data_IF_802796031686
#
_entry.id   IF_802796031686
#
_cell.length_a   1.000
_cell.length_b   1.000
_cell.length_c   1.000
_cell.angle_alpha   90.00
_cell.angle_beta   90.00
_cell.angle_gamma   90.00
#
_symmetry.space_group_name_H-M   'P 1'
#
loop_
_entity.id
_entity.type
_entity.pdbx_description
1 polymer ?
#
# COMPACT_ATOMS: atom_id res chain seq x y z
N UNK A 1 56.44 -124.72 40.16
CA UNK A 1 55.38 -124.45 38.75
C UNK A 1 54.66 -123.26 39.14
N UNK A 2 54.99 -123.13 37.85
CA UNK A 2 54.59 -121.80 37.06
C UNK A 2 53.98 -120.13 37.35
N UNK A 3 54.94 -119.00 37.25
CA UNK A 3 54.43 -118.20 37.36
C UNK A 3 54.16 -117.21 35.51
N UNK A 4 52.77 -117.85 35.13
CA UNK A 4 52.35 -117.50 34.26
C UNK A 4 51.24 -116.30 33.87
N UNK A 5 50.60 -116.09 35.12
CA UNK A 5 49.47 -115.45 35.09
C UNK A 5 50.15 -113.84 35.28
N UNK A 6 51.03 -113.67 35.53
CA UNK A 6 51.23 -111.89 35.83
C UNK A 6 51.65 -110.92 34.58
N UNK A 7 51.89 -112.00 33.46
CA UNK A 7 52.19 -111.36 32.51
C UNK A 7 50.83 -110.87 31.47
N UNK A 8 50.05 -111.96 31.61
CA UNK A 8 48.57 -111.82 30.83
C UNK A 8 47.94 -110.44 31.40
N UNK A 9 47.79 -109.95 32.47
CA UNK A 9 47.02 -109.33 32.95
C UNK A 9 47.43 -107.75 32.71
N UNK A 10 48.77 -107.75 33.12
CA UNK A 10 49.29 -106.85 32.28
C UNK A 10 49.05 -106.27 30.99
N UNK A 11 49.21 -107.31 30.74
CA UNK A 11 49.05 -107.05 28.49
C UNK A 11 47.81 -106.39 28.03
N UNK A 12 47.07 -107.06 29.21
CA UNK A 12 45.11 -106.57 28.72
C UNK A 12 44.82 -105.07 29.02
N UNK A 13 45.67 -104.94 30.56
CA UNK A 13 45.76 -103.93 31.12
C UNK A 13 45.84 -102.65 30.26
N UNK A 14 47.12 -102.83 29.66
CA UNK A 14 48.41 -101.96 28.81
C UNK A 14 47.43 -101.63 27.56
N UNK A 15 46.74 -102.51 26.79
CA UNK A 15 45.94 -102.69 25.39
C UNK A 15 44.74 -102.18 25.87
N UNK A 16 44.27 -101.80 26.50
CA UNK A 16 42.72 -101.39 27.05
C UNK A 16 43.32 -99.67 27.46
N UNK A 17 44.28 -99.47 28.05
CA UNK A 17 44.54 -98.04 28.75
C UNK A 17 45.21 -97.75 27.14
N UNK A 18 45.86 -98.41 26.28
CA UNK A 18 46.47 -97.71 24.77
C UNK A 18 44.91 -97.29 23.90
N UNK A 19 43.79 -98.29 24.06
CA UNK A 19 42.64 -98.22 23.62
C UNK A 19 41.94 -96.54 24.06
N UNK A 20 42.00 -96.22 25.40
CA UNK A 20 41.57 -95.47 26.10
C UNK A 20 42.01 -93.79 25.48
N UNK A 21 43.00 -94.64 25.71
CA UNK A 21 44.38 -93.14 25.10
C UNK A 21 43.78 -92.99 23.68
N UNK A 22 43.95 -93.38 22.96
CA UNK A 22 43.57 -93.73 21.43
C UNK A 22 41.85 -92.85 21.44
N UNK A 23 40.85 -93.28 22.45
CA UNK A 23 39.58 -92.63 22.03
C UNK A 23 39.49 -91.25 22.57
N UNK A 24 40.54 -91.01 23.54
CA UNK A 24 40.52 -89.45 24.36
C UNK A 24 41.06 -88.99 23.19
N UNK A 25 42.71 -88.97 22.49
CA UNK A 25 43.18 -88.58 21.76
C UNK A 25 41.88 -88.41 20.09
N UNK A 26 41.19 -89.34 19.98
CA UNK A 26 40.28 -88.84 18.93
C UNK A 26 39.44 -87.99 19.42
N UNK A 27 38.44 -87.99 20.52
CA UNK A 27 37.88 -86.96 20.69
C UNK A 27 38.22 -85.88 21.32
N UNK A 28 39.58 -85.31 21.47
CA UNK A 28 40.05 -84.46 21.64
C UNK A 28 40.43 -83.87 20.76
N UNK A 29 41.03 -84.69 19.14
CA UNK A 29 41.02 -84.20 17.93
C UNK A 29 39.91 -83.40 17.33
N UNK A 30 38.61 -84.20 17.16
CA UNK A 30 37.57 -84.28 16.60
C UNK A 30 36.33 -83.20 17.43
N UNK A 31 37.02 -82.64 18.69
CA UNK A 31 36.58 -81.21 19.20
C UNK A 31 37.45 -80.20 18.67
N UNK A 32 38.75 -80.83 18.63
CA UNK A 32 39.68 -79.89 18.17
C UNK A 32 39.57 -79.15 16.82
N UNK A 33 38.88 -80.19 15.74
CA UNK A 33 38.32 -79.89 14.42
C UNK A 33 37.39 -79.13 14.38
N UNK A 34 36.02 -79.49 15.04
CA UNK A 34 34.80 -78.62 15.26
C UNK A 34 35.38 -77.29 16.07
N UNK A 35 35.81 -77.36 16.92
CA UNK A 35 36.57 -75.95 17.76
C UNK A 35 37.02 -75.29 16.31
N UNK A 36 37.86 -75.90 15.71
CA UNK A 36 38.92 -75.11 14.78
C UNK A 36 37.66 -74.59 13.69
N UNK A 37 37.07 -74.88 13.21
CA UNK A 37 35.69 -74.85 12.43
C UNK A 37 34.78 -73.36 12.81
N UNK A 38 34.32 -73.51 14.42
CA UNK A 38 33.60 -72.50 14.94
C UNK A 38 34.37 -71.19 14.97
N UNK A 39 35.72 -71.75 15.97
CA UNK A 39 36.51 -70.40 15.70
C UNK A 39 37.02 -69.65 14.24
N UNK A 40 37.25 -70.35 13.33
CA UNK A 40 37.66 -69.69 11.92
C UNK A 40 35.97 -69.17 11.51
N UNK A 41 34.78 -69.62 11.87
CA UNK A 41 33.61 -69.14 11.48
C UNK A 41 33.61 -67.48 11.95
N UNK A 42 33.54 -67.37 13.13
CA UNK A 42 33.66 -66.53 14.15
C UNK A 42 34.20 -65.99 13.89
N UNK A 43 35.69 -65.88 13.58
CA UNK A 43 36.89 -64.98 13.11
C UNK A 43 36.28 -64.44 11.94
N UNK A 44 35.42 -65.08 10.74
CA UNK A 44 34.77 -64.62 9.59
C UNK A 44 34.41 -63.33 9.73
N UNK A 45 33.29 -63.91 10.76
CA UNK A 45 31.77 -63.04 10.98
C UNK A 45 32.32 -61.90 12.16
N UNK A 46 33.49 -61.96 12.93
CA UNK A 46 34.10 -60.70 13.45
C UNK A 46 34.65 -59.28 12.01
N UNK A 47 35.19 -59.93 11.17
CA UNK A 47 35.71 -59.15 10.15
C UNK A 47 34.76 -58.71 9.16
N UNK A 48 33.80 -59.62 9.04
CA UNK A 48 32.38 -58.56 8.22
C UNK A 48 31.89 -57.50 9.38
N UNK A 49 32.02 -57.86 10.89
CA UNK A 49 31.23 -56.94 11.36
C UNK A 49 32.21 -55.46 11.39
N UNK A 50 33.48 -55.69 11.80
CA UNK A 50 34.58 -54.46 11.81
C UNK A 50 34.77 -53.75 10.20
N UNK A 51 34.18 -54.35 9.28
CA UNK A 51 33.64 -53.93 8.26
C UNK A 51 32.76 -53.36 7.62
N UNK A 52 31.19 -53.51 8.18
CA UNK A 52 29.91 -52.86 8.33
C UNK A 52 29.89 -51.83 8.94
N UNK A 53 30.76 -51.61 9.75
CA UNK A 53 31.14 -50.75 10.95
C UNK A 53 31.62 -49.47 10.62
N UNK A 54 32.89 -49.91 9.94
CA UNK A 54 34.10 -48.65 8.78
C UNK A 54 32.73 -48.18 7.93
N UNK A 55 32.25 -48.57 7.08
CA UNK A 55 31.11 -48.66 6.15
C UNK A 55 29.90 -47.89 6.63
N UNK A 56 29.89 -48.06 7.84
CA UNK A 56 28.83 -47.14 8.86
C UNK A 56 29.58 -45.76 9.09
N UNK A 57 30.75 -45.56 9.48
CA UNK A 57 31.36 -44.69 9.88
C UNK A 57 31.76 -43.93 8.70
N UNK A 58 31.49 -44.23 8.08
CA UNK A 58 31.86 -43.55 6.22
C UNK A 58 30.62 -42.89 6.12
N UNK A 59 29.68 -43.62 6.03
CA UNK A 59 28.24 -43.40 5.86
C UNK A 59 27.60 -41.74 6.32
N UNK A 60 27.90 -42.60 7.92
CA UNK A 60 27.30 -40.61 9.00
C UNK A 60 28.72 -39.62 8.56
N UNK A 61 29.93 -40.01 8.34
CA UNK A 61 30.85 -38.95 7.53
C UNK A 61 30.18 -38.15 6.12
N UNK A 62 29.12 -38.82 5.56
CA UNK A 62 28.76 -38.02 4.37
C UNK A 62 27.69 -37.35 4.54
N UNK A 63 26.95 -37.40 5.85
CA UNK A 63 26.02 -36.80 6.25
C UNK A 63 26.29 -35.04 6.70
N UNK A 64 27.07 -34.16 5.76
CA UNK A 64 27.66 -32.96 6.03
C UNK A 64 26.66 -31.74 6.24
N UNK A 65 25.37 -32.25 5.65
CA UNK A 65 25.00 -30.93 5.58
C UNK A 65 23.58 -30.76 6.94
N UNK A 66 24.09 -32.14 7.78
CA UNK A 66 23.26 -31.95 8.73
C UNK A 66 23.73 -30.52 10.04
N UNK A 67 22.78 -29.98 10.78
CA UNK A 67 22.42 -29.16 11.43
C UNK A 67 22.03 -29.44 12.77
N UNK A 68 22.76 -28.62 13.45
CA UNK A 68 22.02 -28.39 15.35
C UNK A 68 22.22 -29.82 16.11
N UNK A 69 21.11 -30.18 16.43
CA UNK A 69 21.11 -31.25 16.86
C UNK A 69 21.48 -32.81 16.48
N UNK A 70 21.06 -32.88 15.30
CA UNK A 70 21.43 -33.82 14.40
C UNK A 70 22.62 -34.40 13.99
N UNK A 71 23.31 -32.98 14.10
CA UNK A 71 25.18 -33.11 13.88
C UNK A 71 25.62 -33.38 15.01
N UNK A 72 25.33 -33.24 15.93
CA UNK A 72 25.60 -33.43 17.21
C UNK A 72 25.13 -35.40 17.59
N UNK A 73 24.09 -35.85 17.36
CA UNK A 73 23.70 -37.21 17.16
C UNK A 73 24.40 -38.19 16.17
N UNK A 74 25.03 -37.46 14.91
CA UNK A 74 25.88 -38.05 14.06
C UNK A 74 27.38 -37.77 14.74
N UNK A 75 27.63 -37.27 15.38
CA UNK A 75 28.93 -37.04 16.07
C UNK A 75 29.10 -38.21 16.77
N UNK A 76 27.96 -38.28 18.17
CA UNK A 76 28.35 -38.91 18.70
C UNK A 76 28.22 -40.57 18.40
N UNK A 77 27.42 -40.77 17.60
CA UNK A 77 27.14 -42.64 16.96
C UNK A 77 28.29 -43.10 15.80
N UNK A 78 29.24 -41.52 15.38
CA UNK A 78 30.53 -42.19 14.85
C UNK A 78 31.30 -42.02 15.81
N UNK A 79 31.54 -41.51 16.92
CA UNK A 79 32.41 -41.97 18.45
C UNK A 79 31.75 -43.33 18.88
N UNK A 80 30.74 -43.53 19.06
CA UNK A 80 30.36 -44.95 19.47
C UNK A 80 30.72 -46.16 18.48
N UNK A 81 30.78 -45.58 16.94
CA UNK A 81 30.96 -46.80 16.40
C UNK A 81 33.05 -47.12 16.04
N UNK A 82 33.44 -45.74 16.52
CA UNK A 82 35.39 -45.74 16.89
C UNK A 82 34.99 -47.16 18.31
N UNK A 83 34.83 -46.93 19.31
CA UNK A 83 34.99 -47.60 20.48
C UNK A 83 34.70 -48.71 20.37
N UNK A 84 33.12 -49.11 19.78
CA UNK A 84 32.81 -50.56 18.72
C UNK A 84 34.36 -51.40 18.64
N UNK A 85 34.79 -50.51 17.55
CA UNK A 85 35.76 -50.75 16.52
C UNK A 85 37.17 -51.44 17.22
N UNK A 86 37.34 -50.55 17.84
CA UNK A 86 38.31 -50.59 18.96
C UNK A 86 38.07 -51.57 20.31
N UNK A 87 37.48 -51.99 20.37
CA UNK A 87 36.98 -53.07 21.28
C UNK A 87 36.69 -54.70 20.53
N UNK A 88 36.46 -54.81 19.65
CA UNK A 88 36.19 -55.51 18.73
C UNK A 88 37.75 -55.97 17.90
N UNK A 89 38.91 -54.82 17.93
CA UNK A 89 40.05 -54.99 17.38
C UNK A 89 40.95 -56.00 18.76
N UNK A 90 40.52 -55.74 19.96
CA UNK A 90 41.16 -56.24 21.12
C UNK A 90 40.80 -57.33 21.39
N UNK A 91 39.18 -58.26 21.52
CA UNK A 91 38.59 -58.72 22.06
C UNK A 91 38.16 -60.28 21.27
N UNK A 92 38.84 -61.27 21.73
CA UNK A 92 38.81 -62.85 22.18
C UNK A 92 37.30 -63.25 21.30
N UNK A 93 37.40 -64.21 20.25
CA UNK A 93 36.41 -64.54 19.16
C UNK A 93 34.48 -65.29 20.49
N UNK A 94 33.69 -64.75 20.24
CA UNK A 94 32.85 -65.02 21.47
C UNK A 94 31.72 -64.71 20.67
N UNK A 95 30.71 -65.98 20.56
CA UNK A 95 29.56 -65.59 19.78
C UNK A 95 28.18 -65.02 20.74
N UNK A 96 27.98 -64.84 21.60
CA UNK A 96 27.46 -64.25 22.27
C UNK A 96 27.36 -62.55 22.41
N UNK A 97 29.02 -61.73 22.40
CA UNK A 97 28.97 -60.87 22.12
C UNK A 97 28.81 -60.58 21.02
N UNK A 98 29.73 -60.98 20.02
CA UNK A 98 29.13 -61.19 18.60
C UNK A 98 27.42 -60.94 17.96
N UNK A 99 26.88 -61.28 18.51
CA UNK A 99 25.56 -60.78 18.66
C UNK A 99 24.82 -59.56 19.06
N UNK A 100 25.27 -59.32 20.27
CA UNK A 100 25.15 -57.52 21.02
C UNK A 100 25.53 -57.00 19.76
N UNK A 101 26.76 -56.87 19.15
CA UNK A 101 27.53 -56.26 18.27
C UNK A 101 26.34 -56.37 16.89
N UNK A 102 26.03 -56.83 16.66
CA UNK A 102 25.21 -57.04 15.02
C UNK A 102 23.81 -56.33 15.82
N UNK A 103 23.25 -56.31 16.90
CA UNK A 103 22.50 -55.80 17.32
C UNK A 103 22.26 -54.19 17.64
N UNK A 104 23.59 -54.03 18.20
CA UNK A 104 23.99 -52.16 17.71
C UNK A 104 24.38 -51.92 16.42
N UNK A 105 24.89 -52.50 15.11
CA UNK A 105 25.03 -52.64 14.18
C UNK A 105 23.73 -51.95 13.34
N UNK A 106 22.96 -52.84 13.79
CA UNK A 106 21.09 -52.73 12.65
C UNK A 106 20.49 -51.61 13.73
N UNK A 107 21.23 -51.14 15.50
CA UNK A 107 20.64 -49.78 15.54
C UNK A 107 21.05 -48.69 14.59
N UNK A 108 22.43 -49.05 14.94
CA UNK A 108 23.12 -47.56 13.91
C UNK A 108 22.76 -47.54 11.93
N UNK A 109 22.13 -48.82 11.74
CA UNK A 109 21.55 -48.77 10.81
C UNK A 109 20.38 -47.75 10.70
N UNK A 110 19.69 -48.43 10.88
CA UNK A 110 18.61 -47.64 11.56
C UNK A 110 18.39 -46.10 12.06
N UNK A 111 19.43 -45.82 12.60
CA UNK A 111 19.43 -43.83 12.81
C UNK A 111 20.20 -43.41 11.21
N UNK A 112 21.47 -44.21 10.92
CA UNK A 112 21.75 -43.32 10.15
C UNK A 112 20.72 -43.43 8.44
N UNK A 113 19.66 -44.48 8.50
CA UNK A 113 18.97 -44.27 7.32
C UNK A 113 17.53 -43.15 7.96
N UNK A 114 17.39 -42.93 9.33
CA UNK A 114 16.51 -41.65 9.85
C UNK A 114 17.03 -40.72 9.49
N UNK A 115 18.02 -40.15 9.79
CA UNK A 115 19.17 -38.91 9.54
C UNK A 115 19.31 -38.49 8.43
N UNK A 116 19.48 -39.67 7.10
CA UNK A 116 19.42 -39.14 5.57
C UNK A 116 17.95 -38.85 5.57
N UNK A 117 16.89 -39.55 5.68
CA UNK A 117 15.41 -38.94 5.57
C UNK A 117 15.28 -37.78 5.69
N UNK A 118 15.81 -36.99 7.14
CA UNK A 118 15.32 -36.07 7.47
C UNK A 118 16.41 -35.33 6.74
N UNK A 119 17.55 -35.30 6.91
CA UNK A 119 18.81 -34.07 5.73
C UNK A 119 17.69 -34.46 4.34
N UNK A 120 17.60 -35.17 3.87
CA UNK A 120 17.13 -35.18 2.41
C UNK A 120 15.72 -34.12 2.40
N UNK A 121 15.04 -34.49 3.34
CA UNK A 121 13.33 -33.73 3.43
C UNK A 121 14.40 -32.15 3.87
N UNK A 122 14.97 -31.69 4.78
CA UNK A 122 15.51 -30.58 5.00
C UNK A 122 15.62 -29.52 4.01
N UNK A 123 16.49 -30.78 3.06
CA UNK A 123 17.25 -30.19 1.85
C UNK A 123 15.83 -29.50 0.63
N UNK A 124 14.97 -30.64 0.64
CA UNK A 124 14.05 -30.20 -0.19
C UNK A 124 13.42 -29.22 0.33
N UNK A 125 13.01 -28.73 1.28
CA UNK A 125 12.39 -27.31 2.11
C UNK A 125 13.32 -26.52 1.72
N UNK A 126 14.70 -26.26 2.29
CA UNK A 126 15.28 -25.37 1.86
C UNK A 126 15.28 -24.94 0.56
N UNK A 127 15.32 -25.80 -0.45
CA UNK A 127 15.05 -26.04 -1.83
C UNK A 127 13.90 -24.69 -2.66
N UNK A 128 13.01 -25.72 -1.86
CA UNK A 128 11.67 -25.09 -1.56
C UNK A 128 11.01 -23.36 -1.21
N UNK A 129 11.32 -23.19 -0.52
CA UNK A 129 12.08 -21.82 0.68
C UNK A 129 12.59 -21.05 -0.47
N UNK A 130 14.02 -21.16 -0.71
CA UNK A 130 14.77 -20.39 -2.11
C UNK A 130 14.05 -19.90 -3.28
N UNK A 131 13.18 -21.08 -3.94
CA UNK A 131 12.49 -20.66 -4.72
C UNK A 131 11.21 -19.61 -4.54
N UNK A 132 10.89 -19.40 -3.33
CA UNK A 132 9.67 -19.04 -2.33
C UNK A 132 10.37 -17.62 -2.21
N UNK A 133 11.46 -17.32 -1.88
CA UNK A 133 12.05 -16.21 -1.32
C UNK A 133 12.17 -15.70 -3.15
N UNK A 134 12.79 -16.31 -3.77
CA UNK A 134 13.44 -15.60 -5.29
C UNK A 134 12.17 -15.17 -6.21
N UNK A 135 11.20 -15.61 -5.83
CA UNK A 135 9.70 -15.37 -6.19
C UNK A 135 8.95 -14.42 -5.57
N UNK A 136 9.27 -14.36 -4.42
CA UNK A 136 8.84 -12.74 -3.66
C UNK A 136 9.41 -11.90 -3.57
N UNK A 137 10.64 -11.95 -4.10
CA UNK A 137 11.61 -10.91 -4.34
C UNK A 137 11.54 -10.13 -5.83
N UNK A 138 11.08 -11.08 -7.11
CA UNK A 138 10.70 -10.03 -8.04
C UNK A 138 9.29 -10.01 -8.05
N UNK A 139 8.12 -10.01 -7.27
CA UNK A 139 7.25 -9.41 -7.35
C UNK A 139 7.29 -8.25 -5.89
N UNK A 140 8.39 -8.04 -5.18
CA UNK A 140 8.56 -6.77 -4.72
C UNK A 140 8.96 -6.01 -5.27
N UNK A 141 10.14 -6.55 -6.65
CA UNK A 141 10.35 -5.36 -7.39
C UNK A 141 9.50 -5.00 -8.75
N UNK A 142 8.18 -5.76 -9.07
CA UNK A 142 7.74 -5.28 -9.86
C UNK A 142 6.96 -4.43 -9.08
N UNK A 143 6.20 -4.27 -7.85
CA UNK A 143 5.72 -3.63 -7.42
C UNK A 143 6.13 -2.20 -6.73
N UNK A 144 7.31 -2.56 -6.44
CA UNK A 144 8.01 -0.94 -6.71
C UNK A 144 8.25 -0.71 -8.28
N UNK A 145 8.15 -0.95 -9.09
CA UNK A 145 7.94 -0.05 -10.56
C UNK A 145 6.66 0.32 -10.58
N UNK A 146 5.69 -0.69 -10.45
CA UNK A 146 4.26 0.00 -10.68
C UNK A 146 4.08 1.19 -9.58
N UNK A 147 4.57 0.97 -8.35
CA UNK A 147 4.20 1.54 -7.29
C UNK A 147 5.26 3.05 -7.86
N UNK A 148 6.09 3.34 -8.61
CA UNK A 148 6.81 4.92 -9.18
C UNK A 148 6.15 4.98 -10.37
N UNK A 149 5.72 4.29 -10.99
CA UNK A 149 4.60 4.53 -12.34
C UNK A 149 3.73 5.73 -11.78
N UNK A 150 3.09 4.83 -10.44
CA UNK A 150 1.88 5.67 -10.01
C UNK A 150 1.90 6.64 -9.02
N UNK A 151 3.38 6.96 -8.54
CA UNK A 151 3.83 7.99 -7.99
C UNK A 151 3.92 9.01 -9.50
N UNK A 152 4.57 9.08 -10.17
CA UNK A 152 4.33 9.86 -11.43
C UNK A 152 3.44 10.37 -12.35
N UNK A 153 2.33 9.48 -12.33
CA UNK A 153 1.10 9.97 -12.38
C UNK A 153 0.28 10.96 -12.13
N UNK A 154 0.18 10.43 -10.92
CA UNK A 154 -0.24 11.23 -9.86
C UNK A 154 0.29 12.89 -9.60
N UNK A 155 1.82 13.03 -9.64
CA UNK A 155 2.10 13.88 -9.96
C UNK A 155 1.87 14.96 -11.10
N UNK A 156 2.29 14.01 -12.22
CA UNK A 156 1.57 14.90 -13.60
C UNK A 156 0.24 15.04 -13.74
N UNK A 157 -1.14 14.45 -13.14
CA UNK A 157 -2.28 14.56 -12.71
C UNK A 157 -2.26 15.98 -11.63
N UNK A 158 -1.63 16.05 -10.63
CA UNK A 158 -1.74 16.88 -9.58
C UNK A 158 -1.12 18.41 -10.57
N UNK A 159 -0.20 18.28 -11.03
CA UNK A 159 0.36 20.01 -11.64
C UNK A 159 -0.64 20.34 -13.16
N UNK A 160 -1.23 19.49 -13.59
CA UNK A 160 -2.49 19.49 -14.23
C UNK A 160 -3.86 20.22 -14.07
N UNK A 161 -3.74 19.55 -12.67
CA UNK A 161 -5.66 20.18 -12.12
C UNK A 161 -4.75 21.93 -11.58
N UNK A 162 -3.72 21.56 -10.64
CA UNK A 162 -3.24 22.87 -10.20
C UNK A 162 -3.45 24.25 -11.44
N UNK A 163 -2.75 23.37 -12.80
CA UNK A 163 -2.80 24.28 -13.69
C UNK A 163 -3.91 25.10 -14.30
N UNK A 164 -4.71 24.13 -14.35
CA UNK A 164 -6.59 24.21 -14.98
C UNK A 164 -7.22 25.46 -14.21
N UNK A 165 -7.19 25.07 -12.80
CA UNK A 165 -7.26 25.92 -11.44
C UNK A 165 -7.01 27.59 -11.57
N UNK A 166 -5.49 27.54 -11.61
CA UNK A 166 -5.16 28.55 -12.01
C UNK A 166 -5.72 29.64 -13.39
N UNK A 167 -6.05 28.39 -14.47
CA UNK A 167 -6.20 29.06 -15.74
C UNK A 167 -8.02 29.84 -15.40
N UNK A 168 -8.72 29.03 -14.71
CA UNK A 168 -10.19 29.23 -15.26
C UNK A 168 -10.17 30.12 -13.54
N UNK A 169 -9.80 30.58 -13.02
CA UNK A 169 -9.53 31.73 -11.98
C UNK A 169 -8.99 32.71 -12.54
N UNK A 170 -7.79 32.67 -13.80
CA UNK A 170 -7.93 34.09 -14.26
C UNK A 170 -8.88 33.95 -15.08
N UNK A 171 -9.22 33.55 -16.02
CA UNK A 171 -10.53 33.50 -16.92
C UNK A 171 -11.78 34.05 -16.42
N UNK A 172 -12.14 33.36 -15.18
CA UNK A 172 -13.17 33.95 -14.43
C UNK A 172 -12.86 35.51 -14.05
N UNK A 173 -11.76 35.78 -13.68
CA UNK A 173 -11.39 37.39 -12.81
C UNK A 173 -11.77 38.09 -14.00
N UNK A 174 -11.21 37.76 -15.64
CA UNK A 174 -11.36 38.55 -16.60
C UNK A 174 -12.40 38.45 -17.14
N UNK A 175 -13.71 37.64 -17.38
CA UNK A 175 -15.21 37.91 -17.30
C UNK A 175 -15.51 38.39 -16.64
N UNK A 176 -15.25 38.46 -14.71
CA UNK A 176 -16.31 39.47 -14.16
C UNK A 176 -15.83 40.90 -14.38
N UNK A 177 -14.23 41.16 -14.88
CA UNK A 177 -13.91 42.79 -15.24
C UNK A 177 -14.60 43.24 -16.13
N UNK A 178 -14.42 42.42 -17.08
CA UNK A 178 -15.56 42.41 -18.95
C UNK A 178 -16.34 42.57 -18.29
N UNK A 179 -17.90 41.72 -17.78
CA UNK A 179 -18.92 42.06 -17.60
C UNK A 179 -19.42 43.28 -16.70
N UNK A 180 -18.64 44.23 -16.60
CA UNK A 180 -19.01 45.29 -16.16
C UNK A 180 -19.81 46.10 -17.24
N UNK A 181 -20.94 46.97 -17.21
CA UNK A 181 -21.91 47.48 -18.17
C UNK A 181 -21.08 49.19 -17.68
N UNK A 182 -21.01 49.64 -18.83
CA UNK A 182 -20.23 51.25 -18.88
C UNK A 182 -21.42 52.28 -19.75
N UNK A 183 -21.61 52.98 -18.91
CA UNK A 183 -22.52 54.25 -19.26
C UNK A 183 -21.53 55.38 -19.33
N UNK A 184 -22.76 56.41 -20.55
CA UNK A 184 -21.92 57.55 -19.94
C UNK A 184 -23.60 58.37 -20.31
N UNK A 185 -23.03 60.35 -20.51
CA UNK A 185 -24.00 60.88 -20.26
C UNK A 185 -25.29 61.19 -19.09
N UNK A 186 -25.19 60.84 -18.33
CA UNK A 186 -25.82 60.97 -17.16
C UNK A 186 -26.13 61.96 -16.98
N UNK A 187 -27.47 62.46 -16.72
CA UNK A 187 -28.47 63.62 -16.63
C UNK A 187 -29.30 63.44 -15.77
N UNK A 188 -29.35 64.27 -14.79
CA UNK A 188 -31.09 64.50 -14.00
C UNK A 188 -31.45 65.68 -14.34
N UNK A 189 -32.54 65.16 -14.00
CA UNK A 189 -33.21 66.62 -14.34
C UNK A 189 -34.83 66.31 -14.18
N UNK A 190 -35.32 67.37 -12.89
CA UNK A 190 -36.64 67.48 -12.79
C UNK A 190 -37.67 68.05 -13.43
N UNK A 191 -38.93 67.61 -13.67
CA UNK A 191 -40.30 67.92 -14.23
C UNK A 191 -41.28 67.86 -13.21
N UNK A 192 -42.26 68.52 -14.20
CA UNK A 192 -43.70 68.68 -13.49
C UNK A 192 -45.06 68.74 -14.79
N UNK A 193 -45.79 67.86 -14.23
CA UNK A 193 -47.00 67.97 -15.28
C UNK A 193 -48.08 68.66 -14.87
N UNK A 194 -48.22 69.35 -16.38
CA UNK A 194 -49.24 70.43 -16.32
C UNK A 194 -50.55 69.89 -16.33
N UNK A 195 -51.38 70.68 -15.92
CA UNK A 195 -53.34 70.65 -16.27
C UNK A 195 -53.51 69.65 -17.39
N UNK A 196 -52.91 70.16 -18.77
CA UNK A 196 -53.08 69.17 -20.30
C UNK A 196 -51.91 67.92 -19.86
N UNK A 197 -51.38 67.19 -18.99
CA UNK A 197 -51.28 66.25 -19.00
C UNK A 197 -49.70 66.34 -19.66
N UNK A 198 -48.90 67.28 -20.07
CA UNK A 198 -47.97 67.43 -20.77
C UNK A 198 -46.81 67.55 -19.70
N UNK A 199 -46.19 66.81 -19.48
CA UNK A 199 -44.64 67.09 -18.76
C UNK A 199 -43.35 68.18 -19.34
N UNK A 200 -43.38 69.27 -18.13
CA UNK A 200 -42.26 69.88 -18.84
C UNK A 200 -41.37 70.25 -17.44
N UNK A 201 -39.64 70.67 -18.13
CA UNK A 201 -38.99 70.70 -17.61
C UNK A 201 -39.10 72.02 -16.36
N UNK A 202 -38.92 71.72 -15.29
CA UNK A 202 -38.47 72.66 -14.14
C UNK A 202 -37.35 72.63 -13.46
N UNK A 203 -36.86 73.98 -12.70
CA UNK A 203 -36.01 73.68 -11.45
C UNK A 203 -36.51 74.02 -10.20
N UNK A 204 -37.96 74.15 -10.16
CA UNK A 204 -37.95 75.07 -8.72
C UNK A 204 -38.61 73.78 -7.97
N UNK A 205 -38.03 73.35 -6.86
CA UNK A 205 -38.61 72.20 -6.17
C UNK A 205 -39.96 72.46 -5.64
N UNK A 206 -40.74 73.44 -5.56
CA UNK A 206 -41.86 73.19 -4.93
C UNK A 206 -43.03 72.75 -6.55
N UNK A 207 -42.31 72.66 -7.49
CA UNK A 207 -43.12 72.40 -8.61
C UNK A 207 -42.91 71.22 -8.87
N UNK A 208 -41.90 70.19 -8.68
CA UNK A 208 -41.02 69.31 -9.04
C UNK A 208 -42.06 68.38 -8.74
N UNK A 209 -42.51 66.95 -9.95
CA UNK A 209 -43.66 66.12 -9.66
C UNK A 209 -42.76 64.89 -9.90
N UNK A 210 -42.12 64.50 -10.83
CA UNK A 210 -41.09 63.60 -11.80
C UNK A 210 -39.37 64.21 -11.09
N UNK A 211 -38.59 63.17 -11.50
CA UNK A 211 -37.33 63.52 -11.60
C UNK A 211 -36.54 62.54 -12.85
N UNK A 212 -36.24 62.57 -14.12
CA UNK A 212 -35.70 61.90 -15.14
C UNK A 212 -34.24 61.66 -14.69
N UNK A 213 -34.19 60.71 -15.29
CA UNK A 213 -32.81 60.33 -15.47
C UNK A 213 -32.03 59.82 -17.05
N UNK A 214 -31.32 60.47 -17.96
CA UNK A 214 -31.09 59.63 -18.97
C UNK A 214 -29.69 59.73 -18.59
N UNK A 215 -29.07 58.55 -19.66
CA UNK A 215 -27.84 58.10 -19.86
C UNK A 215 -28.02 57.10 -21.01
N UNK A 216 -26.82 56.53 -21.58
CA UNK A 216 -26.39 55.88 -22.61
C UNK A 216 -25.73 54.61 -22.09
N UNK A 217 -25.95 53.49 -22.60
CA UNK A 217 -25.18 52.17 -22.43
C UNK A 217 -24.30 51.85 -23.70
N UNK A 218 -23.63 51.31 -23.52
CA UNK A 218 -22.26 51.48 -24.39
C UNK A 218 -22.65 49.34 -24.62
N UNK A 219 -22.32 49.41 -25.58
CA UNK A 219 -22.36 47.89 -26.03
C UNK A 219 -21.37 47.08 -25.00
N UNK A 220 -21.49 45.87 -24.56
CA UNK A 220 -20.79 45.23 -24.08
C UNK A 220 -20.91 43.45 -24.85
N UNK A 221 -20.15 42.87 -25.03
CA UNK A 221 -20.35 41.39 -25.68
C UNK A 221 -20.17 40.73 -25.20
N UNK A 222 -20.09 40.39 -23.53
CA UNK A 222 -20.01 39.26 -23.03
C UNK A 222 -21.33 39.33 -21.97
N UNK A 223 -22.44 40.37 -22.07
CA UNK A 223 -23.79 40.54 -21.98
C UNK A 223 -24.59 40.57 -22.95
N UNK A 224 -24.32 40.56 -23.98
CA UNK A 224 -25.09 40.83 -25.30
C UNK A 224 -26.22 39.41 -24.83
N UNK A 225 -27.68 40.12 -24.96
CA UNK A 225 -28.78 39.30 -25.38
C UNK A 225 -29.04 38.44 -24.20
N UNK A 226 -28.74 39.43 -23.10
CA UNK A 226 -28.38 38.59 -21.30
C UNK A 226 -29.69 39.84 -21.15
N UNK A 227 -30.97 39.29 -20.45
CA UNK A 227 -31.54 39.82 -19.67
C UNK A 227 -30.67 40.37 -18.16
N UNK A 228 -30.59 41.84 -18.37
CA UNK A 228 -29.31 42.72 -16.80
C UNK A 228 -30.87 43.50 -16.44
N UNK A 229 -30.34 44.01 -15.07
CA UNK A 229 -31.06 44.94 -14.57
C UNK A 229 -30.31 46.08 -14.17
N UNK A 230 -30.43 47.47 -14.45
CA UNK A 230 -29.75 48.50 -13.69
C UNK A 230 -30.77 49.15 -12.84
N UNK A 231 -30.01 49.60 -11.88
CA UNK A 231 -30.80 50.05 -10.64
C UNK A 231 -30.56 51.65 -10.69
N UNK A 232 -31.40 52.69 -10.81
CA UNK A 232 -31.63 54.39 -10.76
C UNK A 232 -31.99 54.45 -8.71
N UNK A 233 -30.81 55.00 -8.46
CA UNK A 233 -30.96 55.68 -6.74
C UNK A 233 -30.82 57.37 -7.25
N UNK A 234 -31.88 58.13 -6.78
CA UNK A 234 -32.18 59.28 -6.57
C UNK A 234 -31.99 59.80 -4.87
N UNK A 235 -31.07 60.57 -4.61
CA UNK A 235 -30.86 60.96 -3.79
C UNK A 235 -31.08 62.56 -2.90
N UNK A 236 -31.88 62.66 -2.84
CA UNK A 236 -32.42 64.10 -1.93
C UNK A 236 -31.23 65.51 -1.50
N UNK A 237 -31.46 66.04 -0.87
CA UNK A 237 -30.57 66.98 -0.42
C UNK A 237 -30.44 66.64 1.31
N UNK A 238 -31.30 65.99 1.99
CA UNK A 238 -31.67 65.37 3.02
C UNK A 238 -30.91 64.06 3.04
N UNK A 239 -30.07 63.33 2.01
CA UNK A 239 -29.33 62.12 2.06
C UNK A 239 -30.41 60.87 2.08
N UNK A 240 -32.04 61.08 1.80
CA UNK A 240 -32.66 60.21 1.77
C UNK A 240 -33.23 60.05 -0.03
N UNK A 241 -33.24 58.42 -0.38
CA UNK A 241 -33.28 58.16 -1.63
C UNK A 241 -35.08 58.12 -1.68
N UNK A 242 -34.76 59.05 -2.92
CA UNK A 242 -36.57 58.74 -3.31
C UNK A 242 -37.07 58.32 -4.64
N UNK A 243 -38.82 58.33 -4.17
CA UNK A 243 -39.50 57.24 -5.06
C UNK A 243 -39.68 55.73 -4.56
N UNK A 244 -39.76 54.76 -5.25
CA UNK A 244 -39.54 53.48 -4.49
C UNK A 244 -39.31 52.80 -3.30
N UNK A 245 -37.52 53.29 -2.93
CA UNK A 245 -37.11 52.85 -1.96
C UNK A 245 -36.94 51.27 -1.65
N UNK A 246 -36.96 50.47 -2.84
CA UNK A 246 -37.08 49.35 -2.87
C UNK A 246 -35.34 48.62 -2.51
N UNK A 247 -35.24 47.80 -1.64
CA UNK A 247 -33.66 47.11 -1.30
C UNK A 247 -33.83 45.55 -2.26
N UNK A 248 -32.09 45.64 -2.78
CA UNK A 248 -31.76 44.56 -3.32
C UNK A 248 -30.63 44.15 -2.66
N UNK A 249 -30.32 42.86 -1.89
CA UNK A 249 -29.61 42.05 -1.76
C UNK A 249 -28.38 41.68 -3.00
N UNK A 250 -26.96 42.35 -2.96
CA UNK A 250 -25.82 41.92 -3.43
C UNK A 250 -24.79 41.48 -2.53
N UNK A 251 -24.82 39.73 -2.15
CA UNK A 251 -23.78 39.46 -1.08
C UNK A 251 -23.98 39.71 -0.06
N UNK A 252 -23.12 40.75 0.92
CA UNK A 252 -23.36 41.24 1.77
C UNK A 252 -23.65 42.64 1.99
N UNK A 253 -23.90 43.21 0.61
CA UNK A 253 -24.19 44.36 0.75
C UNK A 253 -25.90 44.85 0.09
N UNK A 254 -26.70 46.10 0.86
CA UNK A 254 -27.88 46.15 0.48
C UNK A 254 -27.78 47.20 -0.12
N UNK A 255 -28.39 47.77 -1.60
CA UNK A 255 -28.60 48.93 -2.27
C UNK A 255 -30.18 49.45 -2.39
N UNK A 256 -30.42 49.96 -1.77
CA UNK A 256 -31.49 51.24 -1.84
C UNK A 256 -31.82 52.16 -2.47
N UNK A 257 -32.51 51.58 -3.73
CA UNK A 257 -32.79 52.37 -4.70
C UNK A 257 -34.23 52.93 -5.38
N UNK A 258 -34.33 54.17 -6.21
CA UNK A 258 -35.29 54.74 -6.34
C UNK A 258 -36.22 53.84 -7.50
N UNK A 259 -35.95 53.17 -8.35
CA UNK A 259 -36.25 52.38 -9.74
C UNK A 259 -35.47 51.39 -10.07
N UNK A 260 -35.82 50.45 -10.51
CA UNK A 260 -35.24 49.14 -11.37
C UNK A 260 -36.01 49.14 -13.02
N UNK A 261 -34.77 49.24 -13.73
CA UNK A 261 -34.88 49.54 -14.92
C UNK A 261 -34.44 47.89 -15.70
N UNK A 262 -34.95 46.83 -16.45
CA UNK A 262 -34.59 45.89 -16.91
C UNK A 262 -34.29 46.41 -18.33
N UNK A 263 -33.16 46.14 -18.40
CA UNK A 263 -32.50 46.19 -19.91
C UNK A 263 -32.01 45.10 -20.91
N UNK A 264 -31.74 45.01 -22.41
CA UNK A 264 -31.25 44.03 -22.80
C UNK A 264 -29.89 44.15 -23.57
N UNK A 265 -29.16 44.28 -23.45
CA UNK A 265 -27.89 44.85 -24.22
C UNK A 265 -27.50 44.69 -25.51
N UNK A 266 -27.18 45.18 -26.01
CA UNK A 266 -27.18 44.77 -27.63
C UNK A 266 -26.00 45.53 -28.26
N UNK A 267 -25.61 45.28 -29.13
CA UNK A 267 -24.06 45.42 -30.26
C UNK A 267 -24.27 46.97 -30.45
N UNK A 268 -25.21 48.13 -30.20
CA UNK A 268 -25.42 49.10 -30.31
C UNK A 268 -25.33 49.94 -29.08
N UNK A 269 -25.00 51.41 -28.96
CA UNK A 269 -25.39 52.32 -27.63
C UNK A 269 -27.08 52.46 -27.63
N UNK A 270 -27.05 52.16 -26.21
CA UNK A 270 -28.69 52.41 -25.86
C UNK A 270 -28.98 53.23 -25.02
N UNK A 271 -30.05 54.21 -25.49
CA UNK A 271 -30.38 55.60 -24.33
C UNK A 271 -31.41 54.95 -23.69
N UNK A 272 -31.43 55.47 -22.31
CA UNK A 272 -32.31 55.31 -21.90
C UNK A 272 -32.93 56.51 -20.82
N UNK A 273 -33.93 56.83 -20.71
CA UNK A 273 -34.50 57.74 -19.82
C UNK A 273 -35.71 57.68 -19.34
N UNK A 274 -35.82 57.35 -17.86
CA UNK A 274 -36.48 56.99 -16.88
C UNK A 274 -37.51 58.11 -16.34
N UNK A 275 -38.50 58.08 -15.35
CA UNK A 275 -38.74 58.57 -14.65
C UNK A 275 -39.20 58.62 -13.30
N UNK A 276 -38.97 59.19 -12.00
CA UNK A 276 -39.26 58.53 -11.10
C UNK A 276 -39.77 59.62 -10.37
N UNK A 277 -41.40 58.86 -9.54
CA UNK A 277 -41.84 60.26 -9.03
C UNK A 277 -41.79 60.91 -8.01
N UNK A 278 -42.58 62.01 -7.42
CA UNK A 278 -41.53 62.20 -6.43
C UNK A 278 -42.94 63.08 -5.36
N UNK A 279 -44.23 62.61 -5.74
CA UNK A 279 -45.66 62.87 -5.29
C UNK A 279 -45.61 62.41 -3.98
N UNK A 280 -44.95 61.25 -3.28
CA UNK A 280 -45.04 60.81 -1.93
C UNK A 280 -44.14 61.76 -1.02
N UNK A 281 -43.88 62.70 -1.48
CA UNK A 281 -41.96 63.35 -0.93
C UNK A 281 -41.73 64.74 -0.67
N UNK A 282 -41.69 65.25 0.19
CA UNK A 282 -41.36 66.45 -0.06
C UNK A 282 -40.44 67.03 -0.33
N UNK A 283 -40.40 67.66 -1.33
CA UNK A 283 -39.05 68.21 -2.79
C UNK A 283 -38.79 69.44 -1.88
N UNK A 284 -37.38 69.14 -1.02
CA UNK A 284 -36.65 70.52 -0.72
C UNK A 284 -35.77 70.93 -1.94
N UNK A 285 -35.27 72.03 -1.50
CA UNK A 285 -34.28 72.79 -2.37
C UNK A 285 -32.86 72.62 -2.06
N UNK A 286 -31.94 72.55 -3.25
CA UNK A 286 -30.59 72.05 -2.72
C UNK A 286 -30.03 71.03 -3.91
N UNK A 287 -29.11 70.15 -3.92
CA UNK A 287 -28.73 69.52 -4.56
C UNK A 287 -29.23 67.77 -4.67
N UNK A 288 -29.59 67.17 -5.71
CA UNK A 288 -30.26 66.21 -6.29
C UNK A 288 -28.71 65.14 -7.08
N UNK A 289 -28.37 63.88 -6.22
CA UNK A 289 -27.71 63.35 -6.38
C UNK A 289 -28.30 62.23 -7.02
N UNK A 290 -28.33 61.94 -8.42
CA UNK A 290 -28.52 60.12 -9.31
C UNK A 290 -27.14 59.69 -9.23
N UNK A 291 -27.57 58.35 -8.90
CA UNK A 291 -26.51 57.11 -9.05
C UNK A 291 -27.18 56.41 -9.99
N UNK A 292 -26.52 55.49 -11.05
CA UNK A 292 -26.85 54.12 -11.62
C UNK A 292 -26.07 53.60 -11.22
N UNK A 293 -26.60 52.23 -10.95
CA UNK A 293 -25.90 50.86 -10.62
C UNK A 293 -26.30 49.79 -11.26
N UNK A 294 -25.16 49.40 -11.91
CA UNK A 294 -25.27 47.62 -12.30
C UNK A 294 -25.14 46.68 -11.15
N UNK A 295 -25.33 45.76 -10.77
CA UNK A 295 -25.58 45.12 -9.87
C UNK A 295 -24.95 45.78 -8.75
N UNK A 296 -23.97 45.73 -7.67
CA UNK A 296 -23.76 46.58 -6.66
C UNK A 296 -22.59 47.01 -6.67
N UNK A 297 -22.51 46.88 -8.36
CA UNK A 297 -21.05 48.64 -9.19
C UNK A 297 -22.17 49.98 -9.21
N UNK A 298 -21.58 51.11 -8.58
CA UNK A 298 -21.50 52.45 -8.96
C UNK A 298 -20.74 53.10 -10.12
N UNK A 299 -22.16 52.65 -11.36
CA UNK A 299 -21.13 53.05 -12.78
C UNK A 299 -21.33 54.75 -13.39
N UNK A 300 -22.41 55.62 -12.72
CA UNK A 300 -21.97 56.84 -13.29
C UNK A 300 -22.81 57.40 -12.05
N UNK A 301 -22.54 58.68 -11.35
CA UNK A 301 -23.14 59.55 -10.71
C UNK A 301 -23.21 60.89 -11.31
N UNK A 302 -24.27 61.99 -11.23
CA UNK A 302 -25.08 63.15 -11.60
C UNK A 302 -25.57 63.83 -11.05
N UNK A 303 -25.17 65.00 -10.54
CA UNK A 303 -25.95 65.88 -9.50
C UNK A 303 -26.76 67.32 -10.64
N UNK A 304 -28.01 67.71 -10.02
CA UNK A 304 -28.41 68.73 -10.49
C UNK A 304 -29.24 69.34 -9.34
N UNK A 305 -29.33 70.74 -9.83
CA UNK A 305 -29.91 71.34 -8.44
C UNK A 305 -31.30 72.20 -8.84
N UNK A 306 -32.30 71.91 -7.49
CA UNK A 306 -33.49 72.65 -7.34
C UNK A 306 -33.65 73.82 -6.66
N UNK A 307 -34.12 75.07 -6.83
CA UNK A 307 -34.30 76.42 -6.91
C UNK A 307 -35.53 76.91 -5.81
#
# INVERSE_FOLDING_TARGET
MKPQNKQLGQKIILGALFLAIASLISLTYFNYMESGEKASFLTSEKEMIIKDLKQMQESFGELTEAKGKIAVEIKENRERINILLDSLDRMEVDYNVLQAYRGELSSLRNENERYRKIIDSIQYQNLLLEREVDISRLKINELGEYTEALKDTNELLSNRRDSLMSLNSELTDKITEGSILNIYNLKGASYRSRSNGKVVSTHRASKTELIRACFVILPNKLLKDIDNEIYLQIIDPKNNVIGGKERVKFGDKILVFSKRIPIIVKDKPIDICDYVTTKQEKVNKGNYTVNVFYQEKLLATSIFQLK
#
